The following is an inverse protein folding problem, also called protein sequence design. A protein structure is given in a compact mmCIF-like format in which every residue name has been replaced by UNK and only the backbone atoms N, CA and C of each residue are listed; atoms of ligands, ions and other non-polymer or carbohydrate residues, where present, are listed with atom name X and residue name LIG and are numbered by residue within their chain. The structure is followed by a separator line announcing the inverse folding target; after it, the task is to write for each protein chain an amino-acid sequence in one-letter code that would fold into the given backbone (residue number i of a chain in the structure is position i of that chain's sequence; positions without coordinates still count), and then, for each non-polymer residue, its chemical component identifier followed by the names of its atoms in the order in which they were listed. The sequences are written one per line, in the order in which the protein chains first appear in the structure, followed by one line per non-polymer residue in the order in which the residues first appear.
data_IF_019235254424
#
_entry.id   IF_019235254424
#
_cell.length_a   1.000
_cell.length_b   1.000
_cell.length_c   1.000
_cell.angle_alpha   90.00
_cell.angle_beta   90.00
_cell.angle_gamma   90.00
#
_symmetry.space_group_name_H-M   'P 1'
#
loop_
_entity.id
_entity.type
_entity.pdbx_description
1 polymer ?
#
# COMPACT_ATOMS: atom_id res chain seq x y z
N UNK A 1 -0.73 10.62 6.56
CA UNK A 1 -2.75 10.46 7.03
C UNK A 1 -2.82 9.35 8.34
N UNK A 2 -3.42 9.51 8.94
CA UNK A 2 -3.83 8.97 9.90
C UNK A 2 -5.17 8.77 10.20
N UNK A 3 -5.44 7.30 10.73
CA UNK A 3 -6.78 7.03 11.22
C UNK A 3 -6.76 5.81 12.10
N UNK A 4 -8.31 5.39 13.13
CA UNK A 4 -8.18 4.58 14.44
C UNK A 4 -9.01 3.68 13.55
N UNK A 5 -8.07 2.01 13.96
CA UNK A 5 -9.26 1.10 13.82
C UNK A 5 -8.89 -0.13 15.20
N UNK A 6 -10.87 0.02 15.66
CA UNK A 6 -11.47 -0.63 16.50
C UNK A 6 -11.86 -2.21 16.15
N UNK A 7 -11.91 -3.32 16.50
CA UNK A 7 -12.95 -4.50 16.29
C UNK A 7 -12.72 -5.14 17.77
N UNK A 8 -13.91 -5.07 18.20
CA UNK A 8 -13.82 -6.53 19.97
C UNK A 8 -14.01 -7.63 19.41
N UNK A 9 -13.95 -7.79 18.57
CA UNK A 9 -14.00 -9.49 18.08
C UNK A 9 -12.72 -10.24 17.30
N UNK A 10 -11.67 -9.36 17.18
CA UNK A 10 -10.18 -10.06 16.63
C UNK A 10 -9.22 -9.49 17.03
N UNK A 11 -8.15 -10.00 17.25
CA UNK A 11 -6.96 -9.13 18.11
C UNK A 11 -6.25 -8.41 16.78
N UNK A 12 -5.74 -7.44 17.03
CA UNK A 12 -5.33 -6.26 15.64
C UNK A 12 -4.31 -7.19 15.33
N UNK A 13 -3.33 -7.40 16.17
CA UNK A 13 -1.95 -7.76 15.70
C UNK A 13 -2.09 -9.24 15.37
N UNK A 14 -2.95 -9.66 14.68
CA UNK A 14 -3.17 -10.74 14.09
C UNK A 14 -3.21 -10.31 12.58
N UNK A 15 -4.07 -9.46 12.36
CA UNK A 15 -4.29 -9.14 10.93
C UNK A 15 -3.44 -7.69 10.44
N UNK A 16 -2.78 -6.99 11.40
CA UNK A 16 -2.19 -5.91 11.21
C UNK A 16 -0.41 -6.72 11.15
N UNK A 17 -0.12 -6.85 9.48
CA UNK A 17 1.01 -8.01 9.24
C UNK A 17 0.86 -7.67 7.87
N UNK A 18 2.03 -8.59 7.18
CA UNK A 18 2.43 -8.42 5.54
C UNK A 18 1.24 -9.07 5.03
N UNK A 19 0.42 -9.76 5.29
CA UNK A 19 -0.85 -10.17 4.95
C UNK A 19 -1.61 -8.58 4.15
N UNK A 20 -2.04 -7.66 4.60
CA UNK A 20 -2.04 -6.07 4.36
C UNK A 20 -2.38 -6.55 2.80
N UNK A 21 -1.03 -6.74 2.25
CA UNK A 21 -0.93 -6.40 0.55
C UNK A 21 -1.96 -7.03 0.10
N UNK A 22 -2.01 -8.56 0.40
CA UNK A 22 -3.45 -9.63 -0.59
C UNK A 22 -4.32 -8.82 -0.21
N UNK A 23 -5.26 -8.34 0.77
CA UNK A 23 -6.08 -7.79 1.16
C UNK A 23 -6.73 -6.48 0.67
N UNK A 24 -5.26 -5.19 0.66
CA UNK A 24 -5.41 -4.11 -0.31
C UNK A 24 -5.95 -4.20 -1.86
N UNK A 25 -5.54 -5.25 -2.28
CA UNK A 25 -5.44 -5.82 -3.71
C UNK A 25 -7.02 -6.44 -4.07
N UNK A 26 -7.06 -7.23 -2.88
CA UNK A 26 -8.83 -7.42 -2.93
C UNK A 26 -10.08 -6.52 -2.53
N UNK A 27 -9.76 -5.35 -1.66
CA UNK A 27 -10.61 -4.55 -1.73
C UNK A 27 -10.36 -3.25 -2.65
N UNK A 28 -9.57 -3.27 -3.51
CA UNK A 28 -9.13 -2.71 -4.66
C UNK A 28 -9.04 -2.75 -5.89
N UNK A 29 -9.72 -3.58 -6.53
CA UNK A 29 -9.61 -4.14 -7.81
C UNK A 29 -10.09 -3.25 -8.36
N UNK A 30 -11.00 -2.22 -8.32
CA UNK A 30 -11.11 -0.98 -9.20
C UNK A 30 -9.83 -0.30 -9.25
N UNK A 31 -8.75 -0.21 -8.42
CA UNK A 31 -7.41 0.56 -8.86
C UNK A 31 -6.39 -0.26 -8.99
N UNK A 32 -6.31 -1.28 -8.46
CA UNK A 32 -5.24 -1.97 -8.89
C UNK A 32 -5.37 -3.45 -9.65
N UNK A 33 -4.63 -3.60 -11.04
CA UNK A 33 -5.12 -4.67 -11.62
C UNK A 33 -4.79 -5.74 -11.28
N UNK A 34 -3.46 -5.75 -10.96
CA UNK A 34 -2.79 -7.20 -10.56
C UNK A 34 -1.47 -7.20 -9.21
N UNK A 35 -1.67 -7.97 -7.98
CA UNK A 35 -0.62 -7.83 -7.44
C UNK A 35 0.10 -9.15 -7.69
N UNK A 36 1.36 -9.37 -7.59
CA UNK A 36 2.28 -10.75 -7.34
C UNK A 36 3.05 -10.44 -6.23
N UNK A 37 3.06 -11.72 -5.87
CA UNK A 37 4.44 -11.70 -4.62
C UNK A 37 5.31 -12.48 -5.42
N UNK A 38 6.64 -11.95 -5.24
CA UNK A 38 7.73 -11.80 -6.15
C UNK A 38 8.49 -12.83 -4.89
N UNK A 39 8.46 -12.56 -3.45
CA UNK A 39 8.81 -13.23 -2.90
C UNK A 39 8.52 -12.99 -1.06
N UNK A 40 8.24 -14.03 -0.04
CA UNK A 40 7.82 -13.69 0.68
C UNK A 40 8.47 -14.59 2.18
N UNK A 41 8.39 -13.84 3.41
CA UNK A 41 9.08 -15.01 4.64
C UNK A 41 8.39 -14.30 6.33
N UNK A 42 8.49 -14.79 7.11
CA UNK A 42 7.51 -14.00 8.24
C UNK A 42 7.77 -12.36 8.18
N UNK A 43 8.93 -12.17 7.95
CA UNK A 43 9.33 -10.90 8.00
C UNK A 43 9.75 -9.99 7.38
N UNK A 44 9.52 -10.45 6.17
CA UNK A 44 10.08 -9.68 4.21
C UNK A 44 8.80 -9.74 3.62
N UNK A 45 8.65 -9.31 2.28
CA UNK A 45 8.20 -9.74 1.31
C UNK A 45 8.27 -8.66 0.06
N UNK A 46 8.01 -8.88 -1.21
CA UNK A 46 8.56 -7.93 -2.51
C UNK A 46 7.48 -8.01 -2.79
N UNK A 47 6.58 -7.45 -3.71
CA UNK A 47 5.41 -7.52 -4.19
C UNK A 47 5.74 -6.64 -5.30
N UNK A 48 4.74 -7.12 -6.69
CA UNK A 48 4.64 -6.48 -7.51
C UNK A 48 2.77 -5.88 -7.74
N UNK A 49 2.66 -4.34 -7.72
CA UNK A 49 1.49 -3.77 -7.78
C UNK A 49 1.52 -3.14 -9.24
N UNK A 50 0.30 -3.69 -10.06
CA UNK A 50 0.25 -2.84 -11.33
C UNK A 50 -0.81 -2.44 -11.18
N UNK A 51 -1.26 -0.92 -11.15
CA UNK A 51 -2.15 -0.50 -11.41
C UNK A 51 -2.80 -0.29 -12.61
N UNK A 52 -4.12 -0.17 -12.45
CA UNK A 52 -5.33 0.51 -13.69
C UNK A 52 -5.12 1.42 -14.23
N UNK A 53 -5.08 2.05 -15.26
CA UNK A 53 -4.60 2.78 -16.09
C UNK A 53 -5.46 3.96 -15.37
N UNK A 54 -5.01 5.29 -15.18
CA UNK A 54 -5.83 6.42 -14.71
C UNK A 54 -4.84 7.56 -15.64
N UNK A 55 -5.71 9.17 -15.80
CA UNK A 55 -5.30 10.23 -15.96
C UNK A 55 -4.42 9.56 -17.79
N UNK A 56 -5.28 8.80 -18.56
CA UNK A 56 -4.72 8.85 -20.02
C UNK A 56 -4.94 9.67 -20.92
N UNK A 57 -6.25 10.64 -20.29
CA UNK A 57 -6.63 11.47 -21.03
C UNK A 57 -5.21 12.64 -20.80
N UNK A 58 -5.05 13.02 -19.94
CA UNK A 58 -3.75 14.08 -19.31
C UNK A 58 -2.48 13.23 -20.01
N UNK A 59 -2.38 12.36 -20.70
CA UNK A 59 -0.81 11.63 -21.10
C UNK A 59 -0.17 11.06 -20.00
N UNK A 60 -1.06 10.51 -18.78
CA UNK A 60 -0.47 9.88 -17.62
C UNK A 60 -0.38 8.29 -18.21
N UNK A 61 0.79 7.46 -17.92
CA UNK A 61 1.29 6.34 -18.30
C UNK A 61 0.64 5.55 -17.33
N UNK A 62 0.55 4.17 -17.89
CA UNK A 62 -0.08 2.87 -17.00
C UNK A 62 1.58 2.74 -15.97
N UNK A 63 1.13 2.60 -14.64
CA UNK A 63 2.21 2.26 -13.59
C UNK A 63 2.14 1.74 -12.97
N UNK A 64 2.94 0.45 -12.05
CA UNK A 64 3.56 -0.33 -11.95
C UNK A 64 4.38 0.48 -10.32
N UNK A 65 4.64 -0.57 -9.46
CA UNK A 65 5.45 -1.04 -8.11
C UNK A 65 6.17 -1.68 -7.78
N UNK A 66 7.00 -2.04 -7.43
CA UNK A 66 7.87 -2.88 -6.89
C UNK A 66 8.20 -3.09 -5.49
N UNK A 67 7.24 -3.02 -4.72
CA UNK A 67 7.90 -3.01 -3.24
C UNK A 67 9.04 -3.91 -2.26
N UNK A 68 9.90 -4.01 -1.62
CA UNK A 68 10.18 -4.62 -0.73
C UNK A 68 9.61 -3.89 0.43
N UNK A 69 9.03 -4.87 1.58
CA UNK A 69 8.86 -4.17 2.61
C UNK A 69 9.11 -5.44 3.47
N UNK A 70 9.80 -4.48 4.80
CA UNK A 70 10.13 -5.49 6.34
C UNK A 70 9.13 -4.90 7.54
N UNK A 71 8.72 -6.16 8.12
CA UNK A 71 7.48 -5.86 9.31
C UNK A 71 8.80 -5.72 10.70
N UNK A 72 8.35 -5.25 10.99
CA UNK A 72 8.89 -4.68 12.84
C UNK A 72 7.52 -5.13 14.17
N UNK A 73 8.40 -5.63 14.76
CA UNK A 73 6.71 -5.71 15.90
C UNK A 73 7.67 -5.80 17.17
N UNK A 74 7.34 -4.67 17.65
CA UNK A 74 7.66 -4.68 20.09
C UNK A 74 6.51 -4.57 20.16
N UNK A 75 6.65 -4.57 21.52
CA UNK A 75 5.28 -4.14 22.66
C UNK A 75 4.36 -2.84 22.08
N UNK A 76 3.45 -3.40 21.95
CA UNK A 76 2.18 -2.43 21.36
C UNK A 76 2.44 -1.19 19.98
N UNK A 77 3.41 -2.23 19.05
CA UNK A 77 3.75 -1.17 18.11
C UNK A 77 4.03 -2.43 17.05
N UNK A 78 3.81 -1.81 15.80
CA UNK A 78 4.14 -3.05 14.43
C UNK A 78 3.97 -1.69 13.45
N UNK A 79 5.56 -1.91 12.51
CA UNK A 79 6.14 -0.97 11.76
C UNK A 79 6.39 -2.03 10.60
N UNK A 80 5.51 -1.32 9.43
CA UNK A 80 5.72 -2.08 7.99
C UNK A 80 6.38 -1.51 7.05
N UNK A 81 7.81 -1.39 7.10
CA UNK A 81 8.88 -0.52 5.97
C UNK A 81 8.80 -1.03 4.75
N UNK A 82 8.81 -0.21 3.56
CA UNK A 82 8.63 -0.85 2.35
C UNK A 82 9.55 0.62 1.64
N UNK A 83 10.52 -0.08 0.49
CA UNK A 83 10.73 0.77 -0.35
C UNK A 83 10.78 0.28 -1.75
N UNK A 84 10.49 1.10 -2.93
CA UNK A 84 10.65 0.18 -4.88
C UNK A 84 12.19 -0.11 -4.61
N UNK A 85 11.88 -1.20 -5.10
CA UNK A 85 13.15 -1.73 -6.00
C UNK A 85 13.43 -2.08 -7.58
N UNK A 86 14.24 -0.89 -8.11
CA UNK A 86 14.74 -1.18 -9.38
C UNK A 86 14.28 -2.52 -10.04
N UNK A 87 13.30 -2.66 -11.50
CA UNK A 87 12.98 -3.53 -11.37
C UNK A 87 13.13 -3.60 -13.52
N UNK A 88 14.18 -2.31 -14.25
CA UNK A 88 14.02 -1.98 -15.28
C UNK A 88 13.33 -2.58 -16.26
N UNK A 89 13.38 -4.22 -16.33
CA UNK A 89 13.35 -5.64 -17.80
C UNK A 89 11.63 -5.63 -17.62
N UNK A 90 11.14 -5.38 -16.01
CA UNK A 90 9.79 -5.52 -16.08
C UNK A 90 8.59 -4.10 -16.56
N UNK A 91 9.45 -2.74 -17.15
CA UNK A 91 8.91 -1.95 -17.61
C UNK A 91 9.05 -2.37 -19.14
N UNK A 92 9.48 -2.79 -19.33
CA UNK A 92 9.06 -3.36 -21.24
C UNK A 92 8.25 -4.83 -20.82
N UNK A 93 8.33 -5.65 -20.05
CA UNK A 93 7.34 -6.58 -20.22
C UNK A 93 5.83 -6.03 -20.08
N UNK A 94 5.77 -5.38 -19.15
CA UNK A 94 4.44 -4.69 -18.24
C UNK A 94 3.96 -3.77 -19.40
N UNK A 95 5.02 -3.39 -20.33
CA UNK A 95 4.55 -1.83 -21.05
C UNK A 95 4.12 -0.86 -19.75
N UNK A 96 4.58 -0.53 -18.96
CA UNK A 96 3.83 -0.06 -17.64
C UNK A 96 5.23 1.27 -17.14
N UNK A 97 5.09 2.26 -16.94
CA UNK A 97 6.22 2.65 -15.73
C UNK A 97 6.57 2.44 -14.30
N UNK A 98 7.88 2.60 -14.25
CA UNK A 98 7.88 2.58 -12.89
C UNK A 98 7.77 3.45 -11.84
N UNK A 99 7.21 3.38 -10.66
CA UNK A 99 7.01 4.19 -9.48
C UNK A 99 8.35 3.99 -8.64
N UNK A 100 9.09 5.24 -8.51
CA UNK A 100 9.81 5.33 -7.76
C UNK A 100 9.07 5.73 -6.09
N UNK A 101 9.69 4.61 -5.50
CA UNK A 101 9.12 5.82 -3.78
C UNK A 101 10.52 4.87 -2.76
N UNK A 102 11.12 6.27 -2.22
CA UNK A 102 11.98 6.19 -1.11
C UNK A 102 11.79 5.20 0.02
N UNK A 103 10.77 5.37 0.40
CA UNK A 103 9.87 4.87 1.82
C UNK A 103 8.48 4.63 1.53
N UNK A 104 7.53 3.60 2.10
CA UNK A 104 6.00 3.56 2.45
C UNK A 104 6.12 2.97 3.24
N UNK A 105 5.51 3.87 4.46
CA UNK A 105 5.75 3.27 6.22
C UNK A 105 4.29 3.36 6.49
N UNK A 106 4.11 2.39 6.92
CA UNK A 106 2.61 2.09 8.15
C UNK A 106 3.37 1.81 9.51
N UNK A 107 2.76 2.72 10.02
CA UNK A 107 3.38 2.89 11.71
C UNK A 107 1.71 2.38 12.35
N UNK A 108 1.93 0.99 13.19
CA UNK A 108 0.46 0.64 13.79
C UNK A 108 0.93 0.55 15.58
N UNK A 109 -0.05 1.74 16.12
CA UNK A 109 0.31 1.77 17.62
C UNK A 109 -0.74 0.91 18.59
N UNK A 110 -0.95 -0.34 18.89
CA UNK A 110 -1.88 -0.79 19.78
C UNK A 110 -1.73 -0.38 20.66
N UNK A 111 -3.12 0.36 21.02
CA UNK A 111 -3.62 1.11 22.51
C UNK A 111 -4.47 -0.06 23.03
N UNK A 112 -5.01 -1.02 22.75
CA UNK A 112 -5.29 -2.32 23.24
C UNK A 112 -5.59 -3.53 22.37
N UNK A 113 -5.49 -4.94 22.32
CA UNK A 113 -5.73 -5.68 21.70
C UNK A 113 -6.86 -5.49 20.58
N UNK A 114 -7.77 -4.76 20.81
CA UNK A 114 -8.47 -4.35 19.56
C UNK A 114 -8.68 -3.06 19.01
N UNK A 115 -7.71 -2.25 19.50
CA UNK A 115 -7.74 -0.98 19.38
C UNK A 115 -6.33 -0.57 18.75
N UNK A 116 -6.19 -0.10 17.42
CA UNK A 116 -4.87 0.87 17.15
C UNK A 116 -5.13 2.13 15.98
N UNK A 117 -3.99 2.75 16.85
CA UNK A 117 -4.05 3.75 15.86
C UNK A 117 -2.76 3.50 14.79
N UNK A 118 -3.04 4.11 13.66
CA UNK A 118 -2.49 4.01 12.33
C UNK A 118 -2.13 5.14 11.65
N UNK A 119 -0.79 4.78 11.49
CA UNK A 119 -0.59 6.57 10.26
C UNK A 119 0.49 5.69 9.36
N UNK A 120 0.08 6.27 8.17
CA UNK A 120 1.05 5.89 6.79
C UNK A 120 1.63 6.89 6.09
N UNK A 121 2.81 6.89 6.16
CA UNK A 121 3.74 8.30 5.63
C UNK A 121 4.14 7.60 4.39
N UNK A 122 4.14 8.45 3.09
CA UNK A 122 4.68 7.78 1.90
C UNK A 122 5.37 9.13 1.33
N UNK A 123 6.85 8.87 0.22
CA UNK A 123 7.41 9.58 -0.75
C UNK A 123 7.04 8.87 -2.28
N UNK A 124 6.20 9.15 -2.78
CA UNK A 124 6.32 8.66 -4.13
C UNK A 124 6.57 9.61 -5.56
N UNK A 125 7.39 9.01 -6.24
CA UNK A 125 7.55 9.95 -7.51
C UNK A 125 6.94 9.10 -8.70
N UNK A 126 6.32 9.71 -9.46
CA UNK A 126 5.37 9.40 -10.14
C UNK A 126 6.48 9.00 -11.65
N UNK A 127 8.01 9.86 -11.97
CA UNK A 127 8.47 9.89 -13.11
C UNK A 127 8.20 11.04 -13.83
N UNK A 128 6.99 11.52 -13.47
CA UNK A 128 6.31 12.85 -14.83
C UNK A 128 5.78 13.91 -13.84
N UNK A 129 5.63 15.09 -14.74
CA UNK A 129 4.72 16.19 -14.48
C UNK A 129 3.36 15.81 -14.39
N UNK A 130 2.57 16.23 -13.46
CA UNK A 130 1.20 15.59 -13.01
C UNK A 130 0.60 17.21 -12.70
N UNK A 131 -0.82 17.58 -13.33
CA UNK A 131 -1.64 18.72 -13.38
C UNK A 131 -1.97 18.16 -11.58
N UNK A 132 -2.20 19.65 -10.94
CA UNK A 132 -2.22 19.38 -9.75
C UNK A 132 -3.53 19.11 -8.97
N UNK A 133 -4.53 18.88 -10.04
CA UNK A 133 -5.77 18.05 -9.81
C UNK A 133 -5.79 16.51 -9.83
N UNK A 134 -4.69 16.23 -10.59
CA UNK A 134 -4.79 14.74 -10.79
C UNK A 134 -3.66 14.20 -10.22
N UNK A 135 -2.95 14.77 -9.08
CA UNK A 135 -2.15 15.01 -8.00
C UNK A 135 -3.09 14.44 -6.65
N UNK A 136 -3.71 15.46 -6.65
CA UNK A 136 -5.26 15.81 -5.84
C UNK A 136 -5.91 14.50 -5.92
N UNK A 137 -6.28 13.98 -6.52
CA UNK A 137 -7.58 12.53 -7.60
C UNK A 137 -6.37 11.19 -6.63
N UNK A 138 -4.97 11.38 -7.39
CA UNK A 138 -4.28 10.62 -6.54
C UNK A 138 -4.22 10.11 -4.89
N UNK A 139 -4.10 11.92 -4.01
CA UNK A 139 -4.40 11.70 -3.10
C UNK A 139 -5.86 10.97 -2.17
N UNK A 140 -6.78 11.19 -2.85
CA UNK A 140 -8.13 11.11 -2.53
C UNK A 140 -8.13 9.67 -2.47
N UNK A 141 -7.59 9.34 -3.79
CA UNK A 141 -7.91 7.20 -4.09
C UNK A 141 -6.97 6.69 -2.90
N UNK A 142 -5.43 7.45 -2.82
CA UNK A 142 -5.11 6.62 -1.68
C UNK A 142 -5.44 6.85 -0.36
N UNK A 143 -6.36 7.49 0.20
CA UNK A 143 -6.88 7.91 1.21
C UNK A 143 -8.16 6.96 1.04
N UNK A 144 -8.91 6.64 0.33
CA UNK A 144 -9.94 5.68 0.54
C UNK A 144 -9.09 3.96 0.06
N UNK A 145 -8.64 3.76 -0.28
CA UNK A 145 -7.50 2.00 -0.46
C UNK A 145 -7.19 2.09 1.41
N UNK A 146 -7.07 3.25 1.96
CA UNK A 146 -6.68 2.67 3.20
C UNK A 146 -8.09 2.32 4.05
N UNK A 147 -9.04 3.58 4.15
CA UNK A 147 -10.31 3.47 4.36
C UNK A 147 -10.87 2.34 4.02
N UNK A 148 -11.14 1.65 3.17
CA UNK A 148 -11.47 -0.03 2.72
C UNK A 148 -10.98 -0.56 3.55
N UNK A 149 -9.48 -0.75 3.81
CA UNK A 149 -9.09 -1.83 4.99
C UNK A 149 -9.70 -1.49 5.75
N UNK A 150 -9.27 -0.20 6.65
CA UNK A 150 -10.81 0.10 7.66
C UNK A 150 -11.58 -0.83 8.11
N UNK A 151 -12.50 -0.65 7.20
CA UNK A 151 -13.78 -0.83 7.24
C UNK A 151 -13.91 -2.23 6.73
N UNK A 152 -13.02 -2.64 6.81
CA UNK A 152 -12.81 -4.27 6.07
C UNK A 152 -12.51 -4.78 7.45
N UNK A 153 -11.55 -4.32 8.35
CA UNK A 153 -11.29 -4.73 9.27
C UNK A 153 -11.89 -4.55 10.24
N UNK A 154 -12.60 -3.52 10.49
CA UNK A 154 -13.63 -3.12 11.73
C UNK A 154 -14.99 -4.11 11.60
N UNK A 155 -15.59 -4.65 10.47
CA UNK A 155 -16.43 -5.47 10.48
C UNK A 155 -16.25 -7.47 10.73
N UNK A 156 -15.59 -7.50 10.44
CA UNK A 156 -14.97 -8.91 10.81
C UNK A 156 -15.59 -9.24 11.64
#
# INVERSE_FOLDING_TARGET
MDFGIKNERIQLSRVINLNLYPLLYQLNRDVIERLGILSESDTESTILIVFKQFGREFGVSKKYICLHSTIETSDGAIVIKSKSVNTPKLTGILNCEEIVSPFTNLYATLNSEHEASMKFVANVKMGEELPIYVENMLGIVMKQIFLRIKEFIEKL
#
